data_IF_515775555198
#
_entry.id   IF_515775555198
#
_cell.length_a   1.000
_cell.length_b   1.000
_cell.length_c   1.000
_cell.angle_alpha   90.00
_cell.angle_beta   90.00
_cell.angle_gamma   90.00
#
_symmetry.space_group_name_H-M   'P 1'
#
loop_
_entity.id
_entity.type
_entity.pdbx_description
1 polymer ?
#
# COMPACT_ATOMS: atom_id res chain seq x y z
N UNK A 1 19.29 -3.30 16.67
CA UNK A 1 17.90 -2.99 16.59
C UNK A 1 17.72 -2.61 15.27
N UNK A 2 17.06 -3.03 14.16
CA UNK A 2 16.25 -2.97 12.82
C UNK A 2 15.27 -1.67 13.37
N UNK A 3 15.73 -0.37 12.56
CA UNK A 3 15.18 0.91 12.35
C UNK A 3 13.61 0.44 11.77
N UNK A 4 12.55 0.34 12.53
CA UNK A 4 11.44 0.63 11.59
C UNK A 4 11.50 1.28 10.52
N UNK A 5 11.60 0.32 8.93
CA UNK A 5 11.45 1.36 7.66
C UNK A 5 10.55 2.22 7.68
N UNK A 6 8.98 2.22 8.42
CA UNK A 6 7.94 3.19 8.63
C UNK A 6 8.12 4.41 9.10
N UNK A 7 9.77 4.28 9.82
CA UNK A 7 9.77 6.06 10.53
C UNK A 7 10.33 6.77 9.80
N UNK A 8 11.08 6.14 8.32
CA UNK A 8 11.44 7.18 7.25
C UNK A 8 10.77 7.70 6.77
N UNK A 9 9.17 7.70 6.81
CA UNK A 9 8.42 8.57 6.07
C UNK A 9 7.83 9.46 6.43
N UNK A 10 7.60 10.39 5.79
CA UNK A 10 7.04 11.87 6.45
C UNK A 10 5.22 11.69 7.28
N UNK A 11 5.72 12.71 8.48
CA UNK A 11 4.29 11.99 9.23
C UNK A 11 2.82 12.59 9.00
N UNK A 12 3.40 12.71 7.08
CA UNK A 12 1.22 12.84 6.56
C UNK A 12 1.46 11.30 5.77
N UNK A 13 2.39 10.66 4.92
CA UNK A 13 2.00 9.18 5.03
C UNK A 13 1.23 8.43 5.98
N UNK A 14 2.65 8.23 6.86
CA UNK A 14 1.67 7.71 8.35
C UNK A 14 0.91 7.51 8.33
N UNK A 15 0.03 9.25 8.84
CA UNK A 15 -1.44 9.59 9.78
C UNK A 15 -2.47 9.11 9.03
N UNK A 16 -1.83 9.09 7.06
CA UNK A 16 -2.81 8.43 6.42
C UNK A 16 -3.20 7.46 6.13
N UNK A 17 -2.18 6.49 6.37
CA UNK A 17 -2.39 4.98 6.55
C UNK A 17 -2.75 4.40 8.11
N UNK A 18 -2.82 5.15 9.05
CA UNK A 18 -2.94 4.96 10.24
C UNK A 18 -4.76 5.06 10.17
N UNK A 19 -5.33 6.73 9.44
CA UNK A 19 -6.80 6.71 9.49
C UNK A 19 -7.07 5.75 8.45
N UNK A 20 -6.79 5.18 7.27
CA UNK A 20 -7.27 4.22 6.96
C UNK A 20 -7.38 3.08 7.49
N UNK A 21 -6.45 2.70 8.42
CA UNK A 21 -6.60 1.10 9.18
C UNK A 21 -7.84 1.65 10.51
N UNK A 22 -7.56 2.86 11.37
CA UNK A 22 -9.08 3.19 11.98
C UNK A 22 -10.13 3.04 11.36
N UNK A 23 -10.46 3.49 10.12
CA UNK A 23 -11.98 3.92 9.55
C UNK A 23 -12.22 2.48 9.63
N UNK A 24 -11.13 1.48 8.78
CA UNK A 24 -11.44 0.39 8.52
C UNK A 24 -11.61 -0.44 9.18
N UNK A 25 -11.54 -0.35 11.36
CA UNK A 25 -11.89 -1.01 12.34
C UNK A 25 -13.18 -0.35 12.93
N UNK A 26 -13.15 0.56 12.31
CA UNK A 26 -14.71 0.89 12.85
C UNK A 26 -15.76 0.87 11.36
N UNK A 27 -15.74 0.07 10.44
CA UNK A 27 -16.41 -0.25 9.56
C UNK A 27 -16.33 0.73 8.18
N UNK A 28 -16.15 2.10 8.25
CA UNK A 28 -16.11 3.45 7.42
C UNK A 28 -15.31 3.24 6.23
N UNK A 29 -15.34 2.16 5.38
CA UNK A 29 -14.74 1.23 4.41
C UNK A 29 -14.62 2.72 3.25
N UNK A 30 -15.69 3.38 3.01
CA UNK A 30 -15.41 4.78 2.19
C UNK A 30 -14.48 5.64 2.71
N UNK A 31 -13.95 5.70 4.01
CA UNK A 31 -13.41 6.63 4.39
C UNK A 31 -11.98 5.73 4.73
N UNK A 32 -11.78 4.81 4.67
CA UNK A 32 -10.24 4.25 4.74
C UNK A 32 -9.61 4.33 3.06
N UNK A 33 -10.59 3.82 2.25
CA UNK A 33 -10.37 4.11 0.81
C UNK A 33 -9.69 5.45 0.83
N UNK A 34 -10.68 7.14 1.25
CA UNK A 34 -10.35 8.16 0.61
C UNK A 34 -9.01 8.53 1.33
N UNK A 35 -8.26 7.76 2.89
CA UNK A 35 -7.41 8.30 2.86
C UNK A 35 -5.94 7.49 2.32
N UNK A 36 -6.39 6.53 2.05
CA UNK A 36 -5.13 5.57 0.83
C UNK A 36 -4.86 6.43 -0.49
N UNK A 37 -6.14 6.77 -0.89
CA UNK A 37 -6.09 7.32 -2.53
C UNK A 37 -5.63 9.06 -2.41
N UNK A 38 -5.67 9.66 -0.82
CA UNK A 38 -5.10 10.80 -0.59
C UNK A 38 -3.20 10.40 -0.49
N UNK A 39 -3.19 9.35 0.29
CA UNK A 39 -1.58 9.11 0.39
C UNK A 39 -1.08 8.44 -1.47
N UNK A 40 -2.01 8.26 -2.15
CA UNK A 40 -1.36 7.76 -3.30
C UNK A 40 -1.21 9.12 -4.38
N UNK A 41 -2.07 10.52 -4.14
CA UNK A 41 -1.89 11.29 -4.66
C UNK A 41 -0.62 12.32 -4.54
N UNK A 42 -0.27 11.60 -3.21
CA UNK A 42 1.26 12.26 -2.83
C UNK A 42 2.75 12.24 -4.07
N UNK A 43 3.07 13.37 -4.71
CA UNK A 43 4.21 13.34 -6.09
C UNK A 43 5.13 12.45 -5.48
N UNK A 44 5.92 12.81 -4.63
CA UNK A 44 7.23 11.89 -4.31
C UNK A 44 6.38 10.34 -4.97
N UNK A 45 7.35 10.29 -5.31
CA UNK A 45 7.07 8.26 -6.24
C UNK A 45 7.68 7.20 -4.69
N UNK A 46 8.53 7.91 -4.13
CA UNK A 46 8.64 5.93 -3.20
C UNK A 46 7.49 6.40 -2.05
N UNK A 47 7.04 7.55 -1.94
CA UNK A 47 5.62 7.48 -0.70
C UNK A 47 4.58 6.86 -1.43
N UNK A 48 4.38 7.55 -3.04
CA UNK A 48 3.54 7.09 -3.64
C UNK A 48 3.16 4.98 -3.80
N UNK A 49 4.70 4.88 -4.34
CA UNK A 49 4.77 3.61 -3.33
C UNK A 49 4.08 3.12 -3.12
N UNK A 50 4.65 3.06 -1.91
CA UNK A 50 4.31 2.94 -0.37
C UNK A 50 2.64 2.95 -0.29
N UNK A 51 2.44 3.94 -0.69
CA UNK A 51 0.41 4.29 0.16
C UNK A 51 -0.21 3.32 -1.15
N UNK A 52 0.41 2.38 -2.66
CA UNK A 52 -0.26 1.71 -3.47
C UNK A 52 -0.02 0.60 -2.76
N UNK A 53 1.14 0.02 -1.98
CA UNK A 53 1.39 -1.28 -1.81
C UNK A 53 0.34 -0.93 -0.64
N UNK A 54 -0.05 -0.25 0.49
CA UNK A 54 -0.65 -0.07 1.41
C UNK A 54 -2.47 -0.27 1.28
N UNK A 55 -2.20 0.33 -0.08
CA UNK A 55 -3.91 -0.21 -0.87
C UNK A 55 -4.30 -1.13 -1.22
N UNK A 56 -3.11 -2.16 -1.90
CA UNK A 56 -2.99 -3.58 -2.34
C UNK A 56 -3.27 -4.37 -1.23
N UNK A 57 -2.78 -4.02 0.12
CA UNK A 57 -2.87 -4.84 1.38
C UNK A 57 -4.11 -4.75 1.83
N UNK A 58 -4.50 -3.63 1.57
CA UNK A 58 -6.05 -3.10 2.34
C UNK A 58 -7.18 -4.13 1.78
N UNK A 59 -7.05 -3.87 -0.02
CA UNK A 59 -7.81 -4.50 -1.05
C UNK A 59 -8.09 -5.75 -0.88
N UNK A 60 -7.46 -6.43 -0.20
CA UNK A 60 -6.74 -8.26 0.11
C UNK A 60 -8.00 -8.06 1.23
N UNK A 61 -7.45 -7.55 2.32
CA UNK A 61 -8.30 -7.63 3.65
C UNK A 61 -9.91 -7.44 2.97
N UNK A 62 -10.52 -6.57 2.12
CA UNK A 62 -11.57 -6.50 1.96
C UNK A 62 -12.20 -7.41 1.07
N UNK A 63 -11.78 -8.06 0.44
CA UNK A 63 -11.92 -9.17 -0.22
C UNK A 63 -11.65 -9.03 -1.90
N UNK A 64 -11.19 -8.00 -2.35
CA UNK A 64 -10.97 -7.31 -3.67
C UNK A 64 -9.42 -7.81 -4.05
N UNK A 65 -9.12 -9.12 -4.33
CA UNK A 65 -8.18 -9.70 -4.95
C UNK A 65 -7.55 -9.14 -6.38
N UNK A 66 -8.51 -9.24 -7.44
CA UNK A 66 -7.84 -8.82 -8.68
C UNK A 66 -7.22 -7.58 -8.77
N UNK A 67 -8.09 -6.51 -7.89
CA UNK A 67 -7.88 -5.02 -8.08
C UNK A 67 -6.45 -4.90 -7.11
N UNK A 68 -6.24 -5.73 -6.34
CA UNK A 68 -4.95 -5.73 -5.50
C UNK A 68 -3.51 -5.89 -6.32
N UNK A 69 -4.40 -7.25 -7.07
CA UNK A 69 -3.22 -7.94 -8.05
C UNK A 69 -2.20 -6.93 -8.94
N UNK A 70 -3.80 -6.03 -9.33
CA UNK A 70 -3.46 -5.09 -10.83
C UNK A 70 -2.56 -4.14 -10.23
N UNK A 71 -2.68 -3.96 -8.83
CA UNK A 71 -1.75 -2.78 -7.81
C UNK A 71 -0.19 -3.27 -7.95
N UNK A 72 -0.01 -4.88 -7.33
CA UNK A 72 1.09 -4.64 -7.18
C UNK A 72 2.18 -5.10 -9.33
N UNK A 73 1.39 -5.69 -10.33
CA UNK A 73 1.97 -5.46 -11.33
C UNK A 73 2.05 -4.35 -11.92
N UNK A 74 1.52 -3.01 -11.78
CA UNK A 74 1.41 -1.92 -11.36
C UNK A 74 3.02 -0.94 -11.08
N UNK A 75 2.99 -1.21 -9.54
CA UNK A 75 3.88 -1.26 -8.97
C UNK A 75 5.15 -2.13 -9.41
N UNK A 76 5.52 -3.48 -10.01
CA UNK A 76 6.40 -4.28 -10.76
C UNK A 76 7.37 -3.29 -11.90
N UNK A 77 6.40 -2.86 -12.56
CA UNK A 77 6.77 -2.05 -13.67
C UNK A 77 7.69 -0.79 -13.75
N UNK A 78 7.47 -0.39 -11.87
CA UNK A 78 8.12 0.96 -11.85
C UNK A 78 9.84 1.37 -11.56
N UNK A 79 10.70 1.82 -12.65
CA UNK A 79 11.95 1.36 -12.62
C UNK A 79 12.77 2.00 -11.48
N UNK A 80 11.99 2.67 -10.50
CA UNK A 80 12.62 2.96 -9.26
C UNK A 80 12.48 2.24 -8.19
N UNK A 81 11.90 1.14 -8.01
CA UNK A 81 11.90 0.01 -7.26
C UNK A 81 13.13 -0.65 -6.94
N UNK A 82 13.57 -0.65 -5.42
CA UNK A 82 14.52 -2.34 -5.25
C UNK A 82 13.79 -3.24 -5.46
N UNK A 83 15.06 -4.59 -5.02
CA UNK A 83 14.84 -5.68 -5.02
C UNK A 83 14.30 -6.29 -4.04
N UNK A 84 14.46 -5.57 -3.19
CA UNK A 84 13.16 -6.21 -2.00
C UNK A 84 11.75 -5.90 -2.01
N UNK A 85 11.92 -4.84 -2.66
CA UNK A 85 9.88 -4.14 -3.24
C UNK A 85 9.96 -5.09 -4.63
N UNK A 86 10.04 -5.07 -4.65
CA UNK A 86 10.27 -6.20 -6.19
C UNK A 86 9.76 -7.44 -5.74
N UNK A 87 10.22 -8.51 -4.72
CA UNK A 87 10.09 -9.56 -4.30
C UNK A 87 9.21 -9.71 -3.70
N UNK A 88 8.96 -8.29 -2.26
CA UNK A 88 7.68 -8.63 -2.13
C UNK A 88 6.27 -8.84 -2.83
N UNK A 89 6.34 -7.53 -3.88
CA UNK A 89 5.56 -7.53 -4.72
C UNK A 89 5.04 -9.16 -5.66
N UNK A 90 6.29 -9.64 -6.07
CA UNK A 90 6.00 -10.99 -6.66
C UNK A 90 6.06 -12.13 -5.46
N UNK A 91 6.00 -12.06 -4.10
CA UNK A 91 5.91 -12.91 -3.27
C UNK A 91 3.81 -12.80 -3.28
N UNK A 92 3.95 -11.73 -2.72
CA UNK A 92 2.28 -11.20 -2.86
C UNK A 92 1.64 -11.65 -3.67
N UNK A 93 1.75 -11.52 -5.32
CA UNK A 93 1.24 -11.76 -6.38
C UNK A 93 1.43 -13.48 -6.49
N UNK A 94 2.29 -14.04 -6.30
CA UNK A 94 2.12 -15.89 -6.19
C UNK A 94 0.78 -15.96 -5.00
N UNK A 95 1.12 -15.86 -3.81
CA UNK A 95 0.25 -15.77 -2.64
C UNK A 95 -1.25 -15.56 -3.41
N UNK A 96 -1.54 -14.59 -3.44
CA UNK A 96 -3.11 -14.09 -4.20
C UNK A 96 -3.42 -15.02 -5.28
N UNK A 97 -2.61 -15.66 -5.87
CA UNK A 97 -2.90 -16.15 -7.69
C UNK A 97 -2.64 -17.92 -7.04
N UNK A 98 -2.52 -18.33 -5.96
CA UNK A 98 -2.55 -19.67 -5.44
C UNK A 98 -3.58 -20.18 -5.39
#
# INVERSE_FOLDING_TARGET
MASDPELQFPARVRNLKNLAHGFTRMGHLAHAEAALDEGIAIEDRLLRGFMRESKAVWLVEQGHVPEAIAIYEGLLRQFWMDSASIKRCQDNIARLKS
#
